data_IF_524454496451
#
_entry.id   IF_524454496451
#
_cell.length_a   1.000
_cell.length_b   1.000
_cell.length_c   1.000
_cell.angle_alpha   90.00
_cell.angle_beta   90.00
_cell.angle_gamma   90.00
#
_symmetry.space_group_name_H-M   'P 1'
#
loop_
_entity.id
_entity.type
_entity.pdbx_description
1 polymer ?
#
# COMPACT_ATOMS: atom_id res chain seq x y z
N UNK A 1 16.56 37.10 -17.23
CA UNK A 1 17.79 36.96 -16.55
C UNK A 1 17.44 35.46 -15.88
N UNK A 2 18.30 34.77 -15.86
CA UNK A 2 18.13 32.98 -15.46
C UNK A 2 18.93 33.23 -14.14
N UNK A 3 17.64 32.79 -13.13
CA UNK A 3 18.89 32.57 -11.75
C UNK A 3 19.68 31.44 -11.76
N UNK A 4 20.66 31.63 -11.37
CA UNK A 4 21.43 30.49 -11.10
C UNK A 4 21.02 29.81 -9.71
N UNK A 5 20.59 28.85 -9.48
CA UNK A 5 20.48 28.31 -8.48
C UNK A 5 21.55 27.45 -8.10
N UNK A 6 22.10 28.40 -7.14
CA UNK A 6 23.14 27.34 -6.37
C UNK A 6 22.35 26.23 -5.65
N UNK A 7 22.61 25.07 -6.20
CA UNK A 7 22.08 22.92 -5.69
C UNK A 7 23.31 23.75 -4.13
N UNK A 8 23.19 23.43 -3.06
CA UNK A 8 23.63 23.37 -1.57
C UNK A 8 24.58 21.88 -1.88
N UNK A 9 25.58 21.83 -1.83
CA UNK A 9 26.53 20.55 -1.35
C UNK A 9 26.78 19.64 -2.89
N UNK A 10 26.54 20.42 -3.77
CA UNK A 10 27.06 20.09 -5.42
C UNK A 10 27.43 21.03 -6.04
N UNK A 11 27.91 20.19 -7.12
CA UNK A 11 28.54 21.28 -8.13
C UNK A 11 27.93 20.44 -9.53
N UNK A 12 28.00 21.31 -10.67
CA UNK A 12 27.70 20.90 -11.92
C UNK A 12 28.84 20.72 -12.65
N UNK A 13 29.16 19.39 -13.41
CA UNK A 13 29.97 18.91 -14.40
C UNK A 13 29.45 18.10 -15.73
N UNK A 14 29.84 18.89 -16.45
CA UNK A 14 29.08 18.28 -18.01
C UNK A 14 27.52 18.42 -18.14
N UNK A 15 26.74 19.30 -17.76
CA UNK A 15 25.31 19.03 -17.40
C UNK A 15 24.79 18.05 -16.07
N UNK A 16 25.65 17.36 -15.39
CA UNK A 16 25.14 16.23 -14.41
C UNK A 16 26.01 16.72 -13.24
N UNK A 17 24.25 16.96 -11.93
CA UNK A 17 24.87 17.21 -10.84
C UNK A 17 25.83 16.48 -10.12
N UNK A 18 26.69 16.99 -9.15
CA UNK A 18 27.54 15.78 -8.58
C UNK A 18 27.40 16.28 -6.80
N UNK A 19 27.11 15.51 -5.79
CA UNK A 19 27.19 15.99 -4.73
C UNK A 19 29.11 15.70 -4.56
N UNK A 20 28.95 17.16 -3.76
CA UNK A 20 30.63 17.16 -2.42
C UNK A 20 30.11 17.59 -1.65
N UNK A 21 30.95 16.76 -0.11
CA UNK A 21 31.11 17.70 0.88
C UNK A 21 32.25 17.28 1.65
N UNK A 22 32.86 18.04 2.24
CA UNK A 22 34.24 17.79 3.48
C UNK A 22 33.85 16.89 4.31
N UNK A 23 34.74 15.88 4.60
CA UNK A 23 34.78 15.28 6.01
C UNK A 23 34.81 16.43 6.86
N UNK A 24 34.90 16.15 8.09
CA UNK A 24 34.74 16.93 9.62
C UNK A 24 36.68 16.48 9.97
N UNK A 25 37.40 17.65 10.09
CA UNK A 25 38.75 17.34 10.72
C UNK A 25 38.78 16.11 11.62
N UNK A 26 37.76 16.27 12.70
CA UNK A 26 37.70 15.54 13.95
C UNK A 26 37.82 13.75 13.43
N UNK A 27 36.62 13.59 12.07
CA UNK A 27 36.36 12.35 11.41
C UNK A 27 37.55 11.92 10.49
N UNK A 28 38.37 12.51 9.93
CA UNK A 28 39.19 12.34 9.05
C UNK A 28 40.04 11.13 8.92
N UNK A 29 40.28 11.15 10.19
CA UNK A 29 40.81 9.35 10.67
C UNK A 29 39.81 8.45 10.11
N UNK A 30 38.71 8.14 10.56
CA UNK A 30 37.77 7.18 9.80
C UNK A 30 37.31 7.04 8.08
N UNK A 31 38.13 7.86 7.72
CA UNK A 31 37.53 7.99 5.78
C UNK A 31 39.38 8.22 5.15
N UNK A 32 39.54 7.64 4.09
CA UNK A 32 40.36 7.71 3.26
C UNK A 32 40.36 8.53 1.96
N UNK A 33 40.05 9.59 2.00
CA UNK A 33 39.73 10.74 1.49
C UNK A 33 38.62 12.21 2.17
N UNK A 34 39.57 13.17 2.25
CA UNK A 34 38.98 14.68 3.23
C UNK A 34 38.09 14.68 2.25
N UNK A 35 37.56 14.25 1.26
CA UNK A 35 36.14 15.03 0.86
C UNK A 35 34.94 13.79 0.37
N UNK A 36 33.85 13.96 0.31
CA UNK A 36 32.80 12.57 -0.45
C UNK A 36 32.57 13.69 -1.69
N UNK A 37 32.75 12.55 -2.76
CA UNK A 37 31.86 13.08 -4.35
C UNK A 37 31.52 11.97 -4.80
N UNK A 38 30.15 12.12 -5.15
CA UNK A 38 29.40 11.40 -6.42
C UNK A 38 28.20 11.91 -7.42
N UNK A 39 28.34 11.19 -8.24
CA UNK A 39 27.12 11.78 -8.95
C UNK A 39 25.72 11.76 -8.31
N UNK A 40 24.80 12.62 -8.51
CA UNK A 40 23.49 12.49 -8.11
C UNK A 40 22.63 12.20 -9.32
N UNK A 41 23.19 11.86 -10.58
CA UNK A 41 22.73 11.08 -11.79
C UNK A 41 21.44 12.10 -12.50
N UNK A 42 21.52 13.14 -12.47
CA UNK A 42 20.51 14.25 -12.70
C UNK A 42 21.07 15.28 -13.07
N UNK A 43 19.95 15.89 -14.16
CA UNK A 43 20.22 17.04 -14.75
C UNK A 43 19.62 18.40 -14.56
N UNK A 44 18.28 18.01 -13.49
CA UNK A 44 17.35 19.04 -13.40
C UNK A 44 17.85 19.36 -12.02
N UNK A 45 18.01 20.54 -11.41
CA UNK A 45 18.60 21.59 -10.68
C UNK A 45 17.61 20.99 -9.15
N UNK A 46 16.24 21.03 -9.32
CA UNK A 46 15.49 20.85 -8.48
C UNK A 46 15.65 19.27 -7.66
N UNK A 47 15.99 17.86 -8.48
CA UNK A 47 16.07 17.23 -8.14
C UNK A 47 17.68 17.06 -7.49
N UNK A 48 18.20 17.34 -7.97
CA UNK A 48 20.09 17.56 -7.82
C UNK A 48 19.67 18.36 -6.32
N UNK A 49 19.32 19.37 -5.67
CA UNK A 49 19.08 19.85 -4.38
C UNK A 49 18.38 18.76 -3.50
N UNK A 50 17.27 18.55 -4.06
CA UNK A 50 16.40 17.32 -3.03
C UNK A 50 17.56 16.09 -2.71
N UNK A 51 18.09 15.70 -4.04
CA UNK A 51 19.09 14.28 -3.45
C UNK A 51 20.16 14.75 -2.75
N UNK A 52 21.05 15.95 -2.73
CA UNK A 52 21.85 16.53 -2.47
C UNK A 52 21.37 16.41 -0.36
N UNK A 53 20.48 17.37 -0.42
CA UNK A 53 20.27 17.91 1.11
C UNK A 53 20.05 16.38 1.87
N UNK A 54 19.27 15.60 1.11
CA UNK A 54 19.24 13.89 1.89
C UNK A 54 20.48 13.46 2.16
N UNK A 55 21.19 13.75 1.11
CA UNK A 55 22.71 13.00 1.30
C UNK A 55 23.47 14.15 2.37
N UNK A 56 23.35 15.07 2.82
CA UNK A 56 23.68 15.77 3.68
C UNK A 56 23.54 15.58 4.92
N UNK A 57 22.53 15.58 5.00
CA UNK A 57 21.55 15.06 6.66
C UNK A 57 21.98 13.81 6.68
N UNK A 58 21.89 12.56 5.68
CA UNK A 58 22.62 11.39 5.96
C UNK A 58 24.11 11.73 6.95
N UNK A 59 24.66 12.15 6.56
CA UNK A 59 26.11 12.47 6.75
C UNK A 59 26.41 13.06 8.15
N UNK A 60 25.34 13.50 8.32
CA UNK A 60 25.11 14.64 9.55
C UNK A 60 24.94 13.54 10.71
N UNK A 61 24.06 12.71 10.27
CA UNK A 61 23.34 11.85 11.48
C UNK A 61 24.42 10.75 11.84
N UNK A 62 25.56 10.45 10.63
CA UNK A 62 26.54 9.43 10.74
C UNK A 62 27.34 9.65 11.25
N UNK A 63 27.53 11.12 10.98
CA UNK A 63 28.98 11.91 11.68
C UNK A 63 28.47 12.01 13.21
N UNK A 64 27.54 12.49 13.71
CA UNK A 64 26.81 12.25 15.29
C UNK A 64 27.22 11.53 15.56
N UNK A 65 26.76 9.96 15.13
CA UNK A 65 27.00 8.61 15.68
C UNK A 65 28.88 8.26 15.71
N UNK A 66 29.32 8.46 14.65
CA UNK A 66 30.74 8.65 14.96
C UNK A 66 31.62 9.25 16.36
N UNK A 67 30.74 10.48 16.31
CA UNK A 67 31.43 11.40 17.70
C UNK A 67 31.28 10.26 18.97
N UNK A 68 29.79 10.62 19.16
CA UNK A 68 28.75 9.46 20.24
C UNK A 68 29.85 8.70 20.67
N UNK A 69 30.19 7.64 19.43
CA UNK A 69 30.93 6.66 19.50
C UNK A 69 32.35 6.67 20.36
N UNK A 70 33.07 8.05 20.19
CA UNK A 70 34.74 8.24 20.88
C UNK A 70 34.18 9.29 22.15
N UNK A 71 33.12 9.59 22.63
CA UNK A 71 32.92 10.08 24.19
C UNK A 71 32.68 9.26 24.87
N UNK A 72 33.48 9.69 26.28
CA UNK A 72 33.50 9.20 27.23
C UNK A 72 32.23 9.79 28.07
N UNK A 73 31.12 9.09 27.92
CA UNK A 73 29.76 9.61 28.42
C UNK A 73 30.26 9.18 29.71
N UNK A 74 29.58 9.90 30.86
CA UNK A 74 29.15 9.79 32.07
C UNK A 74 28.28 8.53 32.87
N UNK A 75 28.94 7.06 33.00
CA UNK A 75 27.69 6.24 33.44
C UNK A 75 28.01 5.06 31.86
N UNK A 76 28.95 5.21 31.11
CA UNK A 76 28.93 4.35 30.20
C UNK A 76 29.26 3.17 30.61
N UNK A 77 29.64 2.80 31.80
CA UNK A 77 30.07 1.36 32.51
C UNK A 77 28.28 0.70 33.11
N UNK A 78 27.40 1.94 32.81
CA UNK A 78 26.10 1.27 32.91
C UNK A 78 25.17 0.94 31.62
N UNK A 79 25.99 1.07 30.45
CA UNK A 79 25.46 0.86 28.73
C UNK A 79 25.61 -0.37 29.15
N UNK A 80 24.93 -1.19 28.25
CA UNK A 80 24.92 -2.74 28.06
C UNK A 80 25.08 -2.48 26.96
N UNK A 81 26.96 -2.72 26.48
CA UNK A 81 27.21 -2.99 25.27
C UNK A 81 27.68 -4.18 25.17
N UNK A 82 27.34 -4.33 24.06
CA UNK A 82 27.48 -5.33 23.65
C UNK A 82 29.37 -4.98 22.68
N UNK A 83 29.79 -6.32 23.38
CA UNK A 83 31.53 -6.39 23.20
C UNK A 83 31.57 -6.75 21.34
N UNK A 84 31.84 -6.31 20.67
CA UNK A 84 32.69 -6.36 19.47
C UNK A 84 34.29 -6.03 20.05
N UNK A 85 34.67 -7.71 19.90
CA UNK A 85 36.57 -7.90 19.33
C UNK A 85 37.46 -7.65 20.66
N UNK A 86 38.06 -8.69 21.00
CA UNK A 86 39.31 -9.27 20.98
C UNK A 86 39.70 -10.39 21.40
N UNK A 87 40.70 -11.07 20.29
CA UNK A 87 41.05 -12.11 20.38
C UNK A 87 41.41 -12.67 21.13
N UNK A 88 40.82 -13.61 21.96
CA UNK A 88 41.63 -14.37 23.41
C UNK A 88 41.50 -15.46 23.01
N UNK A 89 42.92 -16.66 23.03
CA UNK A 89 43.42 -18.10 23.02
C UNK A 89 42.31 -18.49 24.12
N UNK A 90 41.77 -19.82 22.98
CA UNK A 90 40.92 -20.92 23.77
C UNK A 90 41.22 -21.13 25.04
N UNK A 91 40.74 -21.44 26.11
CA UNK A 91 40.40 -22.94 26.43
C UNK A 91 39.43 -22.28 28.06
N UNK A 92 38.54 -22.76 28.09
CA UNK A 92 37.34 -22.76 29.29
C UNK A 92 36.31 -21.71 29.44
N UNK A 93 35.23 -21.35 28.73
CA UNK A 93 33.66 -21.43 29.67
C UNK A 93 32.85 -21.57 28.98
N UNK A 94 31.92 -22.73 28.27
CA UNK A 94 31.23 -23.12 28.26
C UNK A 94 30.15 -22.23 29.20
N UNK A 95 29.60 -21.07 28.82
CA UNK A 95 28.13 -20.64 29.73
C UNK A 95 27.89 -20.37 28.78
N UNK A 96 26.21 -21.14 28.01
CA UNK A 96 26.14 -21.07 27.11
C UNK A 96 25.06 -19.63 26.73
N UNK A 97 25.46 -18.77 26.23
CA UNK A 97 24.47 -17.53 25.92
C UNK A 97 23.14 -18.56 24.99
N UNK A 98 22.36 -18.16 25.78
CA UNK A 98 21.32 -18.88 25.41
C UNK A 98 20.44 -17.83 24.32
N UNK A 99 21.16 -17.80 23.00
CA UNK A 99 21.09 -16.82 21.84
C UNK A 99 19.63 -17.43 21.29
N UNK A 100 18.15 -17.14 21.78
CA UNK A 100 16.92 -17.35 21.97
C UNK A 100 16.66 -17.85 20.29
N UNK A 101 17.31 -19.04 19.60
CA UNK A 101 16.73 -19.26 17.74
C UNK A 101 15.79 -19.61 17.99
N UNK A 102 14.78 -18.61 17.41
CA UNK A 102 13.46 -18.92 16.86
C UNK A 102 12.95 -19.28 15.79
N UNK A 103 11.87 -20.83 15.33
CA UNK A 103 11.81 -20.64 14.23
C UNK A 103 10.88 -19.96 13.48
N UNK A 104 10.80 -19.94 12.08
CA UNK A 104 10.15 -19.59 11.46
C UNK A 104 8.63 -18.97 12.00
N UNK A 105 7.93 -20.25 12.08
CA UNK A 105 6.40 -20.33 13.25
C UNK A 105 6.27 -19.67 14.13
N UNK A 106 7.64 -19.40 14.94
CA UNK A 106 7.72 -18.29 16.55
C UNK A 106 7.59 -17.31 15.61
N UNK A 107 8.34 -16.78 14.85
CA UNK A 107 8.61 -15.70 14.32
C UNK A 107 7.30 -15.25 13.78
N UNK A 108 6.36 -16.09 13.23
CA UNK A 108 5.18 -15.45 12.55
C UNK A 108 3.82 -15.55 13.96
N UNK A 109 3.98 -16.59 14.67
CA UNK A 109 3.36 -16.08 16.17
C UNK A 109 3.20 -15.07 16.72
N UNK A 110 5.37 -14.39 16.92
CA UNK A 110 5.82 -13.32 17.66
C UNK A 110 4.56 -12.14 16.74
N UNK A 111 4.91 -11.95 15.33
CA UNK A 111 4.20 -11.20 14.79
C UNK A 111 2.96 -10.96 15.10
N UNK A 112 2.23 -12.17 14.57
CA UNK A 112 0.73 -11.98 14.95
C UNK A 112 0.22 -11.37 16.40
N UNK A 113 1.21 -11.63 17.18
CA UNK A 113 0.31 -10.97 18.60
C UNK A 113 1.02 -9.53 18.95
N UNK A 114 2.02 -9.05 17.52
CA UNK A 114 1.74 -7.88 18.62
C UNK A 114 1.99 -6.76 17.47
N UNK A 115 1.60 -7.27 16.12
CA UNK A 115 1.40 -6.55 15.04
C UNK A 115 0.20 -6.82 14.35
N UNK A 116 -0.21 -7.48 14.79
CA UNK A 116 -1.97 -8.69 14.54
C UNK A 116 -2.96 -7.42 15.15
N UNK A 117 -2.80 -7.36 16.64
CA UNK A 117 -3.74 -6.52 17.68
C UNK A 117 -4.67 -5.30 16.46
N UNK A 118 -6.20 -5.69 16.50
CA UNK A 118 -6.85 -4.67 15.73
C UNK A 118 -6.53 -4.25 14.57
N UNK A 119 -5.74 -5.27 13.53
CA UNK A 119 -5.67 -5.76 12.89
C UNK A 119 -6.72 -6.89 11.61
N UNK A 120 -7.78 -6.47 10.63
CA UNK A 120 -8.56 -7.21 10.07
C UNK A 120 -7.49 -9.32 9.26
N UNK A 121 -8.52 -10.02 9.54
CA UNK A 121 -7.93 -11.23 9.65
C UNK A 121 -7.52 -11.76 8.17
N UNK A 122 -7.65 -10.55 7.42
CA UNK A 122 -6.62 -10.98 5.97
C UNK A 122 -5.32 -10.41 6.30
N UNK A 123 -4.63 -10.09 7.39
CA UNK A 123 -3.42 -9.45 7.45
C UNK A 123 -3.04 -10.72 8.15
N UNK A 124 -3.70 -11.52 9.09
CA UNK A 124 -3.37 -12.42 9.27
C UNK A 124 -3.04 -13.87 8.92
N UNK A 125 -3.98 -14.13 7.71
CA UNK A 125 -4.25 -14.94 7.12
C UNK A 125 -2.66 -14.77 5.50
N UNK A 126 -2.43 -13.42 5.76
CA UNK A 126 -1.40 -12.96 4.56
C UNK A 126 -0.06 -13.40 5.29
N UNK A 127 0.23 -13.33 6.46
CA UNK A 127 1.55 -13.78 7.18
C UNK A 127 1.41 -14.93 7.80
N UNK A 128 0.54 -16.00 7.95
CA UNK A 128 0.37 -17.11 7.99
C UNK A 128 0.71 -17.60 6.44
N UNK A 129 0.32 -17.37 5.78
CA UNK A 129 0.13 -18.38 3.71
C UNK A 129 1.67 -18.02 3.87
N UNK A 130 1.69 -16.69 4.02
CA UNK A 130 3.22 -16.70 2.94
C UNK A 130 4.71 -16.79 3.86
N UNK A 131 4.25 -17.17 4.54
CA UNK A 131 5.98 -17.96 6.08
C UNK A 131 5.21 -19.48 5.48
N UNK A 132 4.04 -19.81 5.61
CA UNK A 132 3.91 -21.39 5.60
C UNK A 132 3.98 -21.53 4.00
N UNK A 133 4.22 -20.84 2.98
CA UNK A 133 5.23 -21.60 2.16
C UNK A 133 6.61 -21.44 2.06
N UNK A 134 7.11 -20.81 3.03
CA UNK A 134 8.59 -20.97 3.08
C UNK A 134 8.81 -22.66 3.51
N UNK A 135 8.06 -22.58 4.73
CA UNK A 135 7.78 -23.61 5.42
C UNK A 135 7.93 -24.78 4.79
N UNK A 136 7.09 -25.11 3.91
CA UNK A 136 6.61 -26.19 2.99
C UNK A 136 7.81 -26.01 1.44
N UNK A 137 8.58 -25.17 1.18
CA UNK A 137 9.74 -25.94 0.57
C UNK A 137 10.97 -25.55 1.57
N UNK A 138 11.49 -24.68 2.42
CA UNK A 138 12.68 -24.57 2.96
C UNK A 138 12.62 -25.87 4.26
N UNK A 139 11.25 -25.83 4.97
CA UNK A 139 11.26 -26.84 6.26
C UNK A 139 11.12 -25.57 7.12
N UNK A 140 10.13 -25.88 8.59
CA UNK A 140 10.36 -24.84 9.57
C UNK A 140 11.58 -25.17 10.81
N UNK A 141 12.59 -23.49 9.91
CA UNK A 141 13.75 -23.92 10.90
C UNK A 141 13.66 -22.52 11.50
N UNK A 142 15.12 -22.27 12.43
CA UNK A 142 15.10 -20.97 13.30
C UNK A 142 15.57 -20.26 11.97
N UNK A 143 15.09 -18.41 12.10
CA UNK A 143 15.08 -17.82 11.14
C UNK A 143 16.69 -17.38 11.11
N UNK A 144 17.51 -17.74 11.82
CA UNK A 144 19.02 -17.40 11.20
C UNK A 144 19.49 -18.30 9.85
N UNK A 145 18.95 -19.80 10.07
CA UNK A 145 19.53 -20.61 9.43
C UNK A 145 18.78 -20.66 8.05
N UNK A 146 18.29 -19.43 7.80
CA UNK A 146 17.67 -19.47 6.41
C UNK A 146 18.97 -18.97 5.60
N UNK A 147 19.14 -19.25 4.14
CA UNK A 147 20.55 -19.41 3.40
C UNK A 147 19.70 -18.21 2.25
N UNK A 148 20.41 -17.47 1.56
CA UNK A 148 20.01 -17.08 -0.09
C UNK A 148 19.78 -18.44 -0.95
N UNK A 149 20.20 -19.44 -0.69
CA UNK A 149 20.16 -20.87 -1.27
C UNK A 149 18.44 -21.00 -1.54
N UNK A 150 18.34 -21.34 -0.07
CA UNK A 150 16.58 -21.28 0.20
C UNK A 150 15.94 -20.32 -0.26
N UNK A 151 16.21 -18.71 -0.24
CA UNK A 151 15.66 -17.99 -0.89
C UNK A 151 15.52 -17.90 -2.43
N UNK A 152 16.82 -18.75 -3.08
CA UNK A 152 16.21 -18.81 -4.70
C UNK A 152 15.31 -19.85 -4.77
N UNK A 153 15.81 -21.13 -3.88
CA UNK A 153 14.64 -22.20 -4.32
C UNK A 153 12.85 -21.39 -4.12
N UNK A 154 12.64 -21.21 -2.90
CA UNK A 154 11.51 -21.02 -2.85
C UNK A 154 10.69 -19.65 -3.84
N UNK A 155 11.96 -18.64 -4.45
CA UNK A 155 11.72 -17.98 -5.83
C UNK A 155 11.06 -18.78 -6.75
N UNK A 156 11.77 -19.88 -6.77
CA UNK A 156 11.55 -20.71 -8.26
C UNK A 156 9.92 -21.32 -7.86
N UNK A 157 10.40 -22.13 -7.06
CA UNK A 157 8.96 -22.83 -6.05
C UNK A 157 7.81 -21.88 -6.52
N UNK A 158 7.74 -20.41 -6.03
CA UNK A 158 6.59 -19.53 -6.79
C UNK A 158 6.15 -19.31 -7.83
N UNK A 159 7.50 -19.04 -8.82
CA UNK A 159 7.35 -19.33 -10.05
C UNK A 159 6.61 -20.18 -10.79
N UNK A 160 7.06 -21.67 -10.65
CA UNK A 160 7.04 -22.74 -11.06
C UNK A 160 5.17 -22.88 -10.61
N UNK A 161 4.93 -22.43 -9.31
CA UNK A 161 3.18 -22.49 -8.73
C UNK A 161 2.67 -21.45 -10.24
N UNK A 162 3.16 -20.74 -11.11
CA UNK A 162 2.52 -19.45 -11.48
C UNK A 162 2.19 -18.01 -11.01
N UNK A 163 2.52 -18.00 -9.78
CA UNK A 163 2.73 -16.79 -9.38
C UNK A 163 2.82 -15.10 -10.15
N UNK A 164 2.00 -14.54 -10.33
CA UNK A 164 2.82 -13.26 -10.61
C UNK A 164 3.57 -12.45 -10.32
N UNK A 165 4.42 -11.91 -11.03
CA UNK A 165 5.34 -10.96 -9.98
C UNK A 165 5.04 -10.09 -9.04
N UNK A 166 4.20 -9.46 -9.27
CA UNK A 166 3.12 -8.86 -8.35
C UNK A 166 3.33 -9.18 -6.95
N UNK A 167 2.78 -10.89 -7.06
CA UNK A 167 2.13 -11.58 -5.74
C UNK A 167 3.71 -12.24 -5.17
N UNK A 168 4.18 -12.55 -5.98
CA UNK A 168 5.68 -12.86 -5.25
C UNK A 168 6.28 -11.90 -4.92
N UNK A 169 6.40 -10.45 -5.51
CA UNK A 169 6.62 -9.32 -4.59
C UNK A 169 6.24 -9.39 -3.25
N UNK A 170 4.48 -9.21 -3.29
CA UNK A 170 4.09 -9.27 -1.85
C UNK A 170 4.51 -10.19 -0.63
N UNK A 171 4.87 -11.34 -1.28
CA UNK A 171 4.93 -13.05 -0.34
C UNK A 171 6.21 -12.52 0.10
N UNK A 172 7.00 -12.38 -0.72
CA UNK A 172 8.65 -11.62 -0.46
C UNK A 172 8.80 -10.77 0.95
N UNK A 173 7.61 -9.91 0.18
CA UNK A 173 7.73 -8.51 1.46
C UNK A 173 7.33 -8.99 3.01
N UNK A 174 5.76 -9.55 2.71
CA UNK A 174 5.50 -10.57 3.72
C UNK A 174 6.69 -10.71 4.99
N UNK A 175 7.54 -11.98 4.30
CA UNK A 175 8.16 -12.77 4.75
C UNK A 175 9.31 -12.38 5.33
N UNK A 176 10.09 -11.53 4.83
CA UNK A 176 10.89 -10.23 5.06
C UNK A 176 10.44 -9.82 6.43
N UNK A 177 9.03 -8.78 6.26
CA UNK A 177 8.12 -8.64 7.13
C UNK A 177 8.25 -8.89 8.42
N UNK A 178 8.16 -10.38 8.67
CA UNK A 178 7.85 -11.38 9.99
C UNK A 178 9.37 -11.99 10.23
N UNK A 179 9.99 -11.62 9.43
CA UNK A 179 11.52 -12.25 10.17
C UNK A 179 12.50 -11.31 10.49
N UNK A 180 12.13 -10.10 9.72
CA UNK A 180 13.03 -8.63 10.39
C UNK A 180 12.14 -8.19 11.75
N UNK A 181 10.88 -8.45 11.97
CA UNK A 181 10.66 -7.63 13.10
C UNK A 181 10.69 -8.88 14.18
N UNK A 182 10.53 -10.07 14.79
CA UNK A 182 10.95 -11.30 15.14
C UNK A 182 12.39 -11.08 15.42
N UNK A 183 13.09 -10.94 14.88
CA UNK A 183 14.07 -10.58 14.68
C UNK A 183 14.92 -9.42 15.60
N UNK A 184 14.51 -8.09 15.60
CA UNK A 184 14.13 -6.97 16.38
C UNK A 184 13.63 -7.07 17.76
N UNK A 185 12.76 -7.80 17.78
CA UNK A 185 11.94 -8.27 18.98
C UNK A 185 12.78 -9.06 20.00
N UNK A 186 13.70 -9.84 19.32
CA UNK A 186 14.16 -10.59 20.42
C UNK A 186 15.73 -10.70 19.90
N UNK A 187 15.92 -9.54 19.84
CA UNK A 187 17.29 -8.78 19.92
C UNK A 187 18.62 -9.62 18.92
N UNK A 188 17.83 -10.43 18.14
CA UNK A 188 19.06 -11.22 17.27
C UNK A 188 19.40 -10.03 15.66
N UNK A 189 20.45 -9.80 15.45
CA UNK A 189 20.71 -9.53 14.21
C UNK A 189 20.96 -10.45 13.20
N UNK A 190 19.95 -10.03 11.93
CA UNK A 190 19.54 -11.04 10.76
C UNK A 190 20.23 -10.76 9.33
N UNK A 191 20.91 -11.06 8.69
CA UNK A 191 21.05 -10.20 7.47
C UNK A 191 20.08 -11.59 6.68
N UNK A 192 19.06 -10.63 6.37
CA UNK A 192 17.59 -11.07 6.20
C UNK A 192 17.70 -12.12 4.59
N UNK A 193 17.90 -13.42 4.56
CA UNK A 193 18.33 -13.60 3.02
C UNK A 193 17.17 -13.68 1.91
N UNK A 194 16.24 -13.13 2.44
CA UNK A 194 14.98 -13.29 1.58
C UNK A 194 14.99 -11.45 1.17
N UNK A 195 15.82 -10.85 1.54
CA UNK A 195 16.14 -9.24 1.11
C UNK A 195 16.52 -9.60 -0.22
N UNK A 196 16.55 -8.58 -1.04
CA UNK A 196 17.09 -8.57 -2.86
C UNK A 196 17.31 -9.51 -3.39
N UNK A 197 15.95 -10.91 -3.25
CA UNK A 197 15.46 -11.41 -4.44
C UNK A 197 15.64 -11.13 -5.57
N UNK A 198 16.32 -11.78 -6.92
CA UNK A 198 15.89 -11.30 -8.11
C UNK A 198 14.86 -11.80 -8.57
N UNK A 199 13.50 -11.71 -9.20
CA UNK A 199 12.78 -12.02 -9.76
C UNK A 199 12.24 -11.18 -10.86
N UNK A 200 10.94 -11.26 -12.26
CA UNK A 200 10.49 -10.24 -13.01
C UNK A 200 9.66 -9.83 -11.79
N UNK A 201 9.27 -8.85 -11.92
CA UNK A 201 7.98 -8.39 -10.97
C UNK A 201 7.29 -7.82 -12.05
N UNK A 202 6.79 -7.91 -13.18
CA UNK A 202 5.46 -7.54 -13.95
C UNK A 202 5.65 -9.07 -14.61
N UNK A 203 6.47 -9.92 -14.41
CA UNK A 203 5.94 -10.98 -15.05
C UNK A 203 4.25 -11.62 -14.77
N UNK A 204 3.57 -11.68 -15.95
CA UNK A 204 2.11 -12.32 -15.60
C UNK A 204 1.29 -11.43 -15.06
N UNK A 205 2.23 -10.48 -14.80
CA UNK A 205 0.86 -8.80 -14.28
C UNK A 205 0.10 -8.45 -15.59
N UNK A 206 -1.46 -8.92 -15.03
CA UNK A 206 -2.09 -8.56 -16.41
C UNK A 206 -3.35 -7.02 -15.79
N UNK A 207 -2.21 -5.81 -16.48
CA UNK A 207 -2.94 -4.79 -16.58
C UNK A 207 -4.91 -5.01 -16.63
N UNK A 208 -5.54 -4.35 -15.71
CA UNK A 208 -7.04 -3.75 -15.19
C UNK A 208 -6.90 -2.97 -16.24
N UNK A 209 -8.17 -3.58 -17.37
CA UNK A 209 -8.76 -2.91 -18.48
C UNK A 209 -10.18 -2.13 -18.22
N UNK A 210 -9.88 -1.51 -18.49
CA UNK A 210 -11.46 -0.63 -18.03
C UNK A 210 -12.48 -1.57 -19.05
N UNK A 211 -13.50 -0.99 -18.63
CA UNK A 211 -14.90 -1.57 -19.44
C UNK A 211 -15.05 -0.82 -20.34
N UNK A 212 -15.46 -0.95 -21.83
CA UNK A 212 -15.93 0.15 -22.48
C UNK A 212 -17.71 0.65 -22.24
N UNK A 213 -17.74 2.13 -22.81
CA UNK A 213 -19.44 2.39 -22.51
C UNK A 213 -20.04 1.91 -22.84
N UNK A 214 -20.31 1.09 -23.85
CA UNK A 214 -20.99 0.57 -24.70
C UNK A 214 -21.50 -0.91 -23.64
N UNK A 215 -20.53 -1.70 -23.39
CA UNK A 215 -20.34 -2.27 -22.26
C UNK A 215 -21.73 -2.08 -20.61
N UNK A 216 -21.06 -0.68 -20.53
CA UNK A 216 -21.30 -0.57 -19.28
C UNK A 216 -22.71 -0.10 -19.19
N UNK A 217 -23.06 0.56 -20.30
CA UNK A 217 -24.72 0.84 -20.90
C UNK A 217 -25.49 -0.71 -20.95
N UNK A 218 -25.48 -1.45 -21.66
CA UNK A 218 -25.66 -2.98 -21.62
C UNK A 218 -25.80 -3.55 -20.54
N UNK A 219 -24.83 -3.33 -19.45
CA UNK A 219 -25.03 -4.17 -18.14
C UNK A 219 -26.03 -3.23 -17.26
N UNK A 220 -26.05 -1.92 -17.28
CA UNK A 220 -26.92 -0.99 -17.27
C UNK A 220 -28.27 -1.54 -17.04
N UNK A 221 -28.93 -1.54 -18.77
CA UNK A 221 -29.64 -2.10 -19.08
C UNK A 221 -30.23 -3.49 -19.08
N UNK A 222 -29.29 -4.16 -18.02
CA UNK A 222 -29.54 -5.08 -17.79
C UNK A 222 -30.08 -5.79 -16.05
N UNK A 223 -29.50 -4.63 -15.37
CA UNK A 223 -29.71 -4.46 -14.36
C UNK A 223 -30.91 -3.97 -14.10
N UNK A 224 -31.48 -2.75 -14.81
CA UNK A 224 -32.99 -2.37 -14.66
C UNK A 224 -33.63 -3.46 -15.11
N UNK A 225 -33.64 -4.62 -15.88
CA UNK A 225 -34.56 -5.18 -16.58
C UNK A 225 -34.62 -6.44 -15.54
N UNK A 226 -33.69 -6.95 -14.63
CA UNK A 226 -33.34 -8.08 -13.70
C UNK A 226 -33.85 -7.50 -12.39
N UNK A 227 -34.22 -5.79 -11.90
CA UNK A 227 -34.01 -5.53 -10.86
C UNK A 227 -34.27 -6.47 -9.71
N UNK A 228 -32.58 -6.73 -9.04
CA UNK A 228 -32.72 -7.18 -7.78
C UNK A 228 -31.39 -6.60 -6.80
N UNK A 229 -31.27 -6.83 -5.98
CA UNK A 229 -30.08 -6.30 -4.97
C UNK A 229 -28.81 -6.93 -6.01
N UNK A 230 -28.45 -7.77 -6.37
CA UNK A 230 -26.96 -8.05 -6.91
C UNK A 230 -27.19 -6.76 -8.18
N UNK A 231 -27.56 -6.48 -9.07
CA UNK A 231 -28.14 -5.60 -9.81
C UNK A 231 -27.77 -4.36 -9.72
N UNK A 232 -28.64 -3.81 -8.77
CA UNK A 232 -28.70 -2.55 -7.68
C UNK A 232 -27.13 -2.23 -7.42
N UNK A 233 -26.19 -3.20 -6.89
CA UNK A 233 -25.15 -3.04 -6.24
C UNK A 233 -23.93 -2.85 -7.57
N UNK A 234 -24.33 -3.72 -8.72
CA UNK A 234 -23.66 -2.90 -9.91
C UNK A 234 -24.14 -2.08 -10.82
N UNK A 235 -25.11 -1.51 -10.79
CA UNK A 235 -25.48 -0.51 -11.38
C UNK A 235 -25.37 1.06 -10.12
N UNK A 236 -25.21 0.57 -8.69
CA UNK A 236 -24.63 1.65 -7.96
C UNK A 236 -22.99 2.01 -8.32
N UNK A 237 -22.25 0.87 -8.50
CA UNK A 237 -21.00 1.22 -8.43
C UNK A 237 -20.55 1.47 -9.79
N UNK A 238 -21.56 1.22 -10.89
CA UNK A 238 -21.23 1.87 -12.43
C UNK A 238 -21.32 3.18 -12.54
N UNK A 239 -21.68 3.70 -11.75
CA UNK A 239 -21.70 5.15 -12.22
C UNK A 239 -21.12 5.88 -10.81
N UNK A 240 -20.77 5.35 -9.35
CA UNK A 240 -19.68 5.97 -8.61
C UNK A 240 -18.54 5.84 -8.47
N UNK A 241 -18.17 4.77 -9.42
CA UNK A 241 -16.95 4.66 -9.01
C UNK A 241 -16.72 4.12 -7.86
N UNK A 242 -17.26 3.68 -6.66
CA UNK A 242 -16.98 3.36 -5.32
C UNK A 242 -16.23 1.94 -5.45
N UNK A 243 -15.72 1.94 -4.48
CA UNK A 243 -15.03 0.33 -3.88
C UNK A 243 -16.07 -0.60 -4.18
N UNK A 244 -15.76 -1.52 -3.55
CA UNK A 244 -16.79 -2.36 -3.89
C UNK A 244 -16.86 -2.88 -2.62
N UNK A 245 -16.17 -2.86 -1.69
CA UNK A 245 -16.59 -3.06 -0.25
C UNK A 245 -16.94 -1.50 0.38
N UNK A 246 -16.93 -1.09 -0.43
CA UNK A 246 -17.34 0.51 0.45
C UNK A 246 -19.03 0.73 0.03
N UNK A 247 -19.38 -0.03 -1.29
CA UNK A 247 -20.41 -0.24 -1.61
C UNK A 247 -21.41 -1.33 -0.70
N UNK A 248 -21.01 -2.28 -0.73
CA UNK A 248 -21.69 -3.60 0.25
C UNK A 248 -21.48 -3.12 1.59
N UNK A 249 -20.50 -2.06 2.24
CA UNK A 249 -20.59 -1.70 3.53
C UNK A 249 -21.78 -0.66 3.65
N UNK A 250 -22.33 -0.62 3.00
CA UNK A 250 -23.40 0.79 3.14
C UNK A 250 -24.38 0.82 4.25
N UNK A 251 -24.87 1.44 4.50
CA UNK A 251 -26.26 1.96 5.62
C UNK A 251 -27.12 2.35 4.36
N UNK A 252 -28.44 2.23 4.79
CA UNK A 252 -29.64 3.19 4.39
C UNK A 252 -29.29 4.59 4.90
N UNK A 253 -29.19 4.92 5.71
CA UNK A 253 -28.35 6.09 6.43
C UNK A 253 -27.22 6.64 5.36
N UNK A 254 -26.45 6.14 4.65
CA UNK A 254 -25.71 6.52 3.52
C UNK A 254 -26.14 6.99 3.01
N UNK A 255 -26.74 6.82 2.15
CA UNK A 255 -28.02 7.05 0.88
C UNK A 255 -29.00 8.20 1.27
N UNK A 256 -28.67 9.82 1.08
CA UNK A 256 -29.11 11.01 1.12
C UNK A 256 -29.88 11.51 -0.11
N UNK A 257 -30.80 10.99 -0.13
CA UNK A 257 -31.80 10.77 -1.20
C UNK A 257 -32.80 11.74 -1.46
N UNK A 258 -33.32 12.67 -0.42
CA UNK A 258 -34.22 13.59 0.40
C UNK A 258 -33.46 14.82 0.26
N UNK A 259 -32.09 15.51 -0.04
CA UNK A 259 -30.88 16.30 -0.01
C UNK A 259 -31.50 17.12 -1.75
N UNK A 260 -30.98 17.86 -2.06
CA UNK A 260 -31.32 18.80 -2.50
C UNK A 260 -30.20 17.83 -3.90
N UNK A 261 -29.45 17.46 -3.32
CA UNK A 261 -28.54 16.64 -4.49
C UNK A 261 -28.24 15.11 -3.37
N UNK A 262 -29.02 14.41 -4.53
CA UNK A 262 -29.07 12.84 -4.40
C UNK A 262 -27.63 12.65 -3.78
N UNK A 263 -27.08 11.78 -2.84
CA UNK A 263 -25.79 11.83 -3.08
C UNK A 263 -25.65 10.04 -1.92
N UNK A 264 -24.21 9.54 -1.99
CA UNK A 264 -23.89 8.74 -0.81
C UNK A 264 -22.37 9.42 -0.09
N UNK A 265 -22.95 9.22 1.15
CA UNK A 265 -21.91 9.32 2.18
C UNK A 265 -20.73 8.28 2.58
N UNK A 266 -19.81 8.04 1.72
CA UNK A 266 -18.81 7.23 2.07
C UNK A 266 -17.52 7.61 3.31
N UNK A 267 -17.79 6.68 4.02
CA UNK A 267 -17.45 6.96 5.76
C UNK A 267 -16.96 5.54 6.54
N UNK A 268 -16.53 5.89 7.53
CA UNK A 268 -15.79 4.60 7.89
C UNK A 268 -16.90 4.13 9.03
N UNK A 269 -16.93 2.77 8.86
CA UNK A 269 -17.90 2.41 9.75
C UNK A 269 -17.35 0.97 10.65
N UNK A 270 -17.97 0.48 11.81
CA UNK A 270 -17.06 -0.68 12.52
C UNK A 270 -16.67 -2.01 12.09
N UNK A 271 -17.64 -2.29 11.18
CA UNK A 271 -17.11 -3.38 10.39
C UNK A 271 -17.07 -3.37 8.75
N UNK A 272 -16.41 -2.22 8.24
CA UNK A 272 -15.65 -1.72 7.31
C UNK A 272 -15.25 -0.06 7.51
N UNK A 273 -13.75 -0.63 7.59
CA UNK A 273 -12.77 0.37 7.22
C UNK A 273 -12.45 0.79 5.93
N UNK A 274 -11.87 2.25 6.23
CA UNK A 274 -11.62 2.73 4.90
C UNK A 274 -10.11 2.48 4.13
N UNK A 275 -9.60 2.25 3.27
CA UNK A 275 -8.46 1.75 2.63
C UNK A 275 -7.49 3.07 3.19
N UNK A 276 -7.93 3.94 3.19
CA UNK A 276 -6.98 5.81 3.32
C UNK A 276 -7.59 7.00 4.00
N UNK A 277 -7.41 7.60 4.62
CA UNK A 277 -8.09 8.60 5.29
C UNK A 277 -8.72 9.02 4.76
N UNK A 278 -8.04 9.69 3.41
CA UNK A 278 -8.95 10.67 2.32
C UNK A 278 -9.97 9.69 1.26
N UNK A 279 -10.06 8.75 1.76
CA UNK A 279 -11.43 7.98 1.43
C UNK A 279 -12.82 7.97 1.66
N UNK A 280 -12.80 9.05 2.93
CA UNK A 280 -13.78 9.63 3.09
C UNK A 280 -14.33 10.29 2.32
N UNK A 281 -15.74 10.44 1.68
CA UNK A 281 -15.89 11.39 0.65
C UNK A 281 -17.80 11.52 0.46
N UNK A 282 -18.03 12.51 0.09
CA UNK A 282 -19.43 12.42 -0.28
C UNK A 282 -19.43 11.98 -1.76
N UNK A 283 -20.40 11.17 -2.47
CA UNK A 283 -20.60 11.24 -4.22
C UNK A 283 -21.70 11.27 -4.61
N UNK A 284 -22.00 12.52 -5.62
CA UNK A 284 -23.21 12.27 -6.28
C UNK A 284 -23.98 11.32 -6.56
N UNK A 285 -25.01 10.53 -6.70
CA UNK A 285 -26.24 9.81 -7.07
C UNK A 285 -26.72 10.49 -8.90
N UNK A 286 -25.85 9.76 -9.38
CA UNK A 286 -26.77 10.52 -11.19
C UNK A 286 -26.75 8.91 -11.97
N UNK A 287 -27.63 9.11 -12.72
CA UNK A 287 -28.09 7.97 -13.36
C UNK A 287 -28.25 6.63 -13.30
N UNK A 288 -27.90 5.12 -12.90
CA UNK A 288 -27.75 3.95 -12.68
C UNK A 288 -27.80 4.13 -11.10
N UNK A 289 -26.70 4.72 -10.75
CA UNK A 289 -26.55 4.51 -9.55
C UNK A 289 -27.81 5.55 -8.40
N UNK A 290 -28.34 6.06 -9.24
CA UNK A 290 -29.43 7.05 -8.71
C UNK A 290 -30.76 6.02 -8.36
N UNK A 291 -31.17 5.39 -9.29
CA UNK A 291 -32.04 4.25 -9.52
C UNK A 291 -31.77 3.50 -8.73
N UNK A 292 -30.53 2.73 -8.92
CA UNK A 292 -30.29 1.67 -7.47
C UNK A 292 -30.63 2.34 -5.78
N UNK A 293 -30.01 3.36 -5.88
CA UNK A 293 -30.25 3.74 -4.57
C UNK A 293 -31.88 4.10 -4.44
N UNK A 294 -32.06 4.85 -5.03
CA UNK A 294 -34.19 4.47 -4.87
C UNK A 294 -34.78 3.43 -4.44
N UNK A 295 -34.15 1.92 -5.41
CA UNK A 295 -34.75 0.83 -5.17
C UNK A 295 -34.03 0.20 -3.95
N UNK A 296 -32.94 0.61 -3.27
CA UNK A 296 -32.46 -0.02 -2.59
C UNK A 296 -33.38 0.92 -0.70
N UNK A 297 -33.86 2.26 -1.18
CA UNK A 297 -34.10 2.89 0.09
C UNK A 297 -35.22 2.54 0.32
N UNK A 298 -36.36 2.56 -0.88
CA UNK A 298 -37.90 1.26 -1.14
C UNK A 298 -37.89 0.52 -0.41
N UNK A 299 -36.78 -0.71 -0.05
CA UNK A 299 -36.70 -1.94 0.20
C UNK A 299 -36.31 -2.51 1.53
N UNK A 300 -35.64 -0.90 2.55
CA UNK A 300 -34.57 -1.71 3.68
C UNK A 300 -35.21 -0.69 4.73
N UNK A 301 -35.06 -0.83 5.87
CA UNK A 301 -35.28 -0.21 6.97
C UNK A 301 -34.21 0.94 7.32
N UNK A 302 -34.74 1.86 8.32
CA UNK A 302 -33.51 2.37 8.53
C UNK A 302 -32.93 2.02 9.71
N UNK A 303 -31.77 2.06 9.49
CA UNK A 303 -30.94 1.77 10.31
C UNK A 303 -30.00 0.55 9.91
N UNK A 304 -30.41 -0.21 8.79
CA UNK A 304 -29.82 -1.61 7.98
C UNK A 304 -29.42 -1.62 6.73
N UNK A 305 -28.09 -2.58 6.65
CA UNK A 305 -27.01 -2.40 5.72
C UNK A 305 -28.01 -2.52 4.48
N UNK A 306 -27.37 -1.49 3.55
CA UNK A 306 -27.93 -1.27 2.19
C UNK A 306 -27.77 -2.83 1.25
N UNK A 307 -27.13 -3.66 1.91
CA UNK A 307 -27.36 -5.03 1.61
C UNK A 307 -27.33 -6.02 1.78
N UNK A 308 -28.07 -6.27 3.07
CA UNK A 308 -27.68 -7.37 3.85
C UNK A 308 -27.04 -8.56 3.79
N UNK A 309 -27.49 -9.20 2.73
CA UNK A 309 -26.32 -10.39 2.16
C UNK A 309 -24.99 -10.77 2.39
N UNK A 310 -24.33 -9.39 2.30
CA UNK A 310 -23.00 -9.21 2.46
C UNK A 310 -22.54 -8.97 3.56
N UNK A 311 -23.33 -8.72 4.54
CA UNK A 311 -22.89 -8.11 6.19
C UNK A 311 -23.78 -9.19 7.34
N UNK A 312 -23.12 -9.69 7.67
CA UNK A 312 -23.17 -10.70 8.87
C UNK A 312 -22.42 -10.51 9.86
N UNK A 313 -23.09 -9.87 10.98
CA UNK A 313 -22.57 -9.46 12.49
C UNK A 313 -22.05 -7.81 12.50
N UNK A 314 -20.31 -8.21 13.00
CA UNK A 314 -19.20 -6.99 12.40
C UNK A 314 -18.90 -6.70 11.13
N UNK A 315 -18.95 -7.77 10.68
CA UNK A 315 -18.17 -7.43 9.18
C UNK A 315 -18.41 -7.68 7.92
N UNK A 316 -18.67 -6.54 6.97
CA UNK A 316 -18.63 -7.02 5.52
C UNK A 316 -17.68 -7.76 4.82
N UNK A 317 -18.25 -8.64 4.06
CA UNK A 317 -18.01 -9.63 2.85
C UNK A 317 -18.27 -9.45 1.51
N UNK A 318 -17.04 -8.19 1.20
CA UNK A 318 -17.25 -7.65 0.21
C UNK A 318 -16.12 -8.60 -1.11
N UNK A 319 -15.80 -9.96 -0.64
CA UNK A 319 -15.12 -11.05 -1.61
C UNK A 319 -16.14 -11.83 -1.90
N UNK A 320 -17.25 -12.29 -1.27
CA UNK A 320 -18.44 -12.80 -1.73
C UNK A 320 -19.43 -12.14 -2.54
N UNK A 321 -19.35 -10.78 -2.35
CA UNK A 321 -19.96 -10.09 -3.24
C UNK A 321 -19.22 -9.76 -4.83
N UNK A 322 -17.47 -9.81 -4.44
CA UNK A 322 -16.78 -9.45 -5.58
C UNK A 322 -16.93 -11.30 -6.56
N UNK A 323 -17.00 -12.37 -5.55
CA UNK A 323 -17.26 -13.57 -6.77
C UNK A 323 -18.60 -13.54 -7.54
N UNK A 324 -19.49 -13.91 -6.94
CA UNK A 324 -20.85 -13.45 -7.68
C UNK A 324 -21.27 -12.41 -8.57
N UNK A 325 -21.05 -11.21 -8.14
CA UNK A 325 -20.98 -10.15 -9.47
C UNK A 325 -19.86 -10.85 -10.42
N UNK A 326 -18.49 -10.95 -10.06
CA UNK A 326 -17.47 -11.10 -11.39
C UNK A 326 -18.04 -12.19 -12.06
N UNK A 327 -18.67 -13.30 -11.61
CA UNK A 327 -19.16 -14.42 -12.51
C UNK A 327 -20.51 -14.11 -13.38
N UNK A 328 -21.01 -13.12 -12.87
CA UNK A 328 -22.50 -12.32 -13.76
C UNK A 328 -22.05 -11.63 -14.74
N UNK A 329 -20.81 -10.97 -14.33
CA UNK A 329 -20.09 -10.10 -15.16
C UNK A 329 -19.45 -10.89 -16.51
N UNK A 330 -18.59 -11.83 -16.43
CA UNK A 330 -18.17 -12.37 -17.05
C UNK A 330 -19.21 -13.51 -18.26
N UNK A 331 -19.94 -13.86 -17.89
CA UNK A 331 -21.13 -13.80 -18.88
C UNK A 331 -21.82 -12.89 -19.79
N UNK A 332 -21.77 -11.77 -19.05
CA UNK A 332 -22.57 -10.64 -20.12
C UNK A 332 -21.76 -9.38 -20.58
N UNK A 333 -19.94 -9.50 -19.87
CA UNK A 333 -19.24 -8.42 -21.29
C UNK A 333 -18.29 -9.39 -21.80
N UNK A 334 -17.60 -8.92 -22.87
CA UNK A 334 -16.30 -9.52 -24.12
C UNK A 334 -15.41 -9.08 -23.33
N UNK A 335 -15.09 -7.87 -22.71
CA UNK A 335 -13.81 -7.90 -22.27
C UNK A 335 -13.41 -8.53 -20.88
N UNK A 336 -12.44 -8.21 -20.45
CA UNK A 336 -11.74 -9.10 -19.08
C UNK A 336 -11.98 -8.13 -18.29
N UNK A 337 -13.04 -7.27 -18.20
CA UNK A 337 -13.45 -6.32 -16.76
C UNK A 337 -14.07 -7.06 -15.31
N UNK A 338 -13.65 -6.34 -14.49
CA UNK A 338 -14.13 -6.65 -13.11
C UNK A 338 -15.11 -5.36 -12.86
N UNK A 339 -15.84 -5.73 -11.36
CA UNK A 339 -16.53 -4.89 -10.32
C UNK A 339 -15.30 -3.49 -10.48
N UNK A 340 -14.06 -3.97 -10.39
CA UNK A 340 -13.06 -3.06 -10.22
C UNK A 340 -12.41 -2.00 -11.20
N UNK A 341 -13.10 -3.08 -12.72
CA UNK A 341 -13.08 -1.92 -13.68
C UNK A 341 -13.94 -0.83 -14.04
N UNK A 342 -15.32 -0.69 -13.15
CA UNK A 342 -16.15 0.16 -13.52
C UNK A 342 -14.87 1.49 -12.49
N UNK A 343 -14.62 1.42 -11.82
CA UNK A 343 -13.90 3.03 -11.13
C UNK A 343 -12.76 3.32 -11.72
N UNK A 344 -11.97 2.42 -13.11
CA UNK A 344 -10.99 2.83 -14.25
C UNK A 344 -11.87 3.39 -15.26
N UNK A 345 -13.08 2.86 -15.50
CA UNK A 345 -13.51 3.69 -16.55
C UNK A 345 -14.29 4.61 -16.17
N UNK A 346 -14.89 4.99 -14.94
CA UNK A 346 -15.52 6.19 -14.36
C UNK A 346 -14.49 7.25 -14.79
N UNK A 347 -12.87 7.26 -14.45
CA UNK A 347 -11.91 7.84 -14.36
C UNK A 347 -11.71 8.24 -15.99
N UNK A 348 -11.77 7.54 -16.87
CA UNK A 348 -11.50 7.73 -17.89
C UNK A 348 -12.83 8.48 -18.77
N UNK A 349 -14.00 7.78 -18.17
CA UNK A 349 -15.10 8.45 -18.71
C UNK A 349 -14.99 10.40 -18.07
N UNK A 350 -15.03 10.44 -17.10
CA UNK A 350 -14.92 12.10 -16.46
C UNK A 350 -13.53 13.04 -17.34
N UNK A 351 -12.23 11.96 -17.74
CA UNK A 351 -11.22 12.63 -18.69
C UNK A 351 -12.13 12.65 -19.92
N UNK A 352 -12.69 12.34 -20.57
CA UNK A 352 -12.94 12.17 -22.12
C UNK A 352 -14.28 13.33 -21.89
N UNK A 353 -14.76 13.79 -20.42
CA UNK A 353 -15.54 15.20 -20.88
C UNK A 353 -15.11 16.09 -20.22
N UNK A 354 -13.49 16.48 -20.04
CA UNK A 354 -12.28 17.22 -19.65
C UNK A 354 -12.48 17.39 -18.01
N UNK A 355 -12.78 16.93 -17.49
CA UNK A 355 -13.09 16.95 -15.52
C UNK A 355 -11.68 17.26 -15.47
N UNK A 356 -11.49 17.89 -14.33
CA UNK A 356 -10.30 18.57 -13.84
C UNK A 356 -9.75 17.16 -12.84
N UNK A 357 -8.62 17.04 -12.92
CA UNK A 357 -7.90 15.78 -11.92
C UNK A 357 -8.18 15.86 -10.76
N UNK A 358 -8.66 16.73 -10.34
CA UNK A 358 -8.67 17.42 -8.72
C UNK A 358 -9.92 16.73 -8.44
N UNK A 359 -10.99 17.39 -8.81
CA UNK A 359 -12.60 16.93 -8.96
C UNK A 359 -12.49 15.41 -9.29
N UNK A 360 -11.88 14.71 -10.27
CA UNK A 360 -11.61 13.68 -10.35
C UNK A 360 -11.71 12.49 -9.30
N UNK A 361 -10.30 12.90 -8.69
CA UNK A 361 -9.40 12.52 -7.54
C UNK A 361 -10.60 12.63 -6.47
N UNK A 362 -11.20 13.85 -6.19
CA UNK A 362 -12.16 14.15 -5.02
C UNK A 362 -13.81 12.99 -4.70
N UNK A 363 -14.25 12.84 -6.48
CA UNK A 363 -15.15 11.80 -6.78
C UNK A 363 -14.45 10.50 -6.50
N UNK A 364 -13.33 10.14 -6.98
CA UNK A 364 -12.97 8.93 -7.07
C UNK A 364 -12.38 8.41 -5.28
N UNK A 365 -12.23 9.24 -4.39
CA UNK A 365 -11.32 9.16 -3.46
C UNK A 365 -9.77 8.39 -3.52
N UNK A 366 -8.94 9.16 -4.90
CA UNK A 366 -7.75 9.24 -4.86
C UNK A 366 -7.40 10.18 -4.19
N UNK A 367 -5.75 10.29 -4.14
CA UNK A 367 -5.02 11.24 -3.80
C UNK A 367 -4.16 11.61 -4.64
N UNK A 368 -4.59 13.48 -4.59
CA UNK A 368 -3.73 13.83 -5.47
C UNK A 368 -2.83 14.47 -4.73
N UNK A 369 -1.33 14.12 -5.56
CA UNK A 369 0.11 15.11 -5.52
C UNK A 369 0.17 16.68 -5.46
N UNK A 370 0.46 17.05 -4.22
CA UNK A 370 0.52 18.29 -4.23
C UNK A 370 0.40 19.02 -2.59
N UNK A 371 0.92 19.82 -1.97
CA UNK A 371 0.52 20.34 -0.76
C UNK A 371 -0.38 21.52 -0.61
N UNK A 372 -0.85 21.87 -2.01
CA UNK A 372 -2.22 22.86 -2.15
C UNK A 372 -2.72 21.91 -1.91
N UNK A 373 -3.13 20.83 -1.95
CA UNK A 373 -4.35 19.57 -2.02
C UNK A 373 -4.69 19.73 -0.67
N UNK A 374 -4.28 20.06 0.44
CA UNK A 374 -4.34 19.50 1.29
C UNK A 374 -4.93 20.83 2.16
N UNK A 375 -5.15 22.25 1.80
CA UNK A 375 -5.76 23.15 2.04
C UNK A 375 -7.21 22.91 1.35
N UNK A 376 -7.95 23.93 2.34
CA UNK A 376 -9.51 24.15 1.88
C UNK A 376 -10.37 22.72 2.27
N UNK A 377 -12.09 22.79 1.99
CA UNK A 377 -12.43 21.58 2.51
C UNK A 377 -13.49 20.93 0.91
N UNK A 378 -12.43 20.86 -0.36
CA UNK A 378 -13.04 20.50 -1.77
C UNK A 378 -13.93 21.09 -2.45
N UNK A 379 -14.46 20.56 -3.24
CA UNK A 379 -15.30 21.18 -4.03
C UNK A 379 -16.88 20.45 -3.59
N UNK A 380 -17.98 21.63 -3.85
CA UNK A 380 -19.00 20.82 -3.33
C UNK A 380 -20.06 19.87 -4.12
N UNK A 381 -21.03 19.36 -3.91
CA UNK A 381 -21.72 18.51 -4.24
C UNK A 381 -22.42 19.22 -5.58
N UNK A 382 -22.37 20.15 -5.56
CA UNK A 382 -23.36 20.49 -7.11
C UNK A 382 -21.97 20.74 -8.08
N UNK A 383 -20.86 20.95 -7.57
CA UNK A 383 -19.82 20.66 -8.65
C UNK A 383 -19.45 19.45 -9.06
N UNK A 384 -19.60 18.47 -8.33
CA UNK A 384 -19.48 17.19 -8.52
C UNK A 384 -20.13 16.39 -9.16
N UNK A 385 -21.93 16.56 -9.25
CA UNK A 385 -22.69 16.02 -10.00
C UNK A 385 -22.99 16.78 -10.88
N UNK A 386 -22.23 17.94 -11.22
CA UNK A 386 -22.43 18.42 -12.79
C UNK A 386 -21.33 17.39 -13.57
N UNK A 387 -20.19 17.34 -12.98
CA UNK A 387 -19.72 16.17 -13.72
C UNK A 387 -19.95 14.82 -13.83
N UNK A 388 -20.69 14.61 -12.95
CA UNK A 388 -20.52 13.13 -12.96
C UNK A 388 -22.31 13.11 -14.11
N UNK A 389 -22.78 13.78 -14.21
CA UNK A 389 -24.03 13.85 -15.37
C UNK A 389 -23.46 13.98 -16.46
N UNK A 390 -22.21 14.29 -16.72
CA UNK A 390 -22.15 14.31 -18.10
C UNK A 390 -22.06 13.39 -18.12
N UNK A 391 -21.64 12.36 -18.03
CA UNK A 391 -20.97 10.93 -18.25
C UNK A 391 -21.98 9.86 -17.85
N UNK A 392 -23.34 10.13 -17.61
CA UNK A 392 -24.13 9.04 -17.76
C UNK A 392 -25.41 8.95 -18.73
#
# INVERSE_FOLDING_TARGET
MAYDISVPFSFNKNGIYYFERRVPRDLLKHYSSSKIAYSLRTRSASVAASRASRAAQQLDEYWYHLRIREVDLPGKHLLRMAQSGQVATAEALTSATNTACIKLSEAVAIYLRLKGQGRPATFQRAAERSCGYVIDVCGDREVTAYTKADANAFRDELLERGLAGSSITRVFGTVRSVINFAASEIGIEISNPFGKVYYDRNARVESRVPLPLDEIRSLQAECYKLDDDLRWLVALVSDTGMRLAEATGLLKGDLMLIDPIPHVVIREHPWRRLKTAGSARLVPLVGAALWAAQRLHGRVTDGDFAFPRYNKGEQTNANSASAALNKWLKSHVQSKGTMHSFRHSMRDRLRAVECPADIVDQIGGWQTEGVGQSYGSGYPLEVLAKWLARIT
#
